data_IF_663434533836
#
_entry.id   IF_663434533836
#
_cell.length_a   1.000
_cell.length_b   1.000
_cell.length_c   1.000
_cell.angle_alpha   90.00
_cell.angle_beta   90.00
_cell.angle_gamma   90.00
#
_symmetry.space_group_name_H-M   'P 1'
#
loop_
_entity.id
_entity.type
_entity.pdbx_description
1 polymer ?
#
# COMPACT_ATOMS: atom_id res chain seq x y z
N UNK A 1 4.52 -20.96 10.61
CA UNK A 1 3.60 -20.56 8.82
C UNK A 1 2.39 -21.50 9.38
N UNK A 2 1.51 -21.11 8.92
CA UNK A 2 -0.07 -21.63 8.74
C UNK A 2 -0.52 -22.26 7.21
N UNK A 3 -0.91 -23.11 6.86
CA UNK A 3 -1.53 -23.39 6.24
C UNK A 3 -2.27 -22.31 4.55
N UNK A 4 -2.53 -21.26 5.70
CA UNK A 4 -3.02 -20.28 4.64
C UNK A 4 -2.22 -18.75 4.78
N UNK A 5 -1.09 -19.01 5.44
CA UNK A 5 -0.29 -17.98 5.44
C UNK A 5 1.22 -18.09 6.29
N UNK A 6 1.65 -17.17 6.59
CA UNK A 6 3.19 -16.50 7.31
C UNK A 6 2.55 -16.73 9.18
N UNK A 7 1.39 -16.72 9.01
CA UNK A 7 0.73 -16.77 10.91
C UNK A 7 0.96 -15.09 11.40
N UNK A 8 1.13 -15.13 12.55
CA UNK A 8 1.02 -13.54 13.31
C UNK A 8 2.43 -12.89 13.46
N UNK A 9 2.60 -12.01 13.48
CA UNK A 9 3.56 -11.40 13.29
C UNK A 9 3.41 -10.06 13.96
N UNK A 10 4.70 -9.25 14.44
CA UNK A 10 5.05 -8.15 15.22
C UNK A 10 6.07 -7.32 14.11
N UNK A 11 5.20 -6.27 13.80
CA UNK A 11 5.55 -5.41 12.77
C UNK A 11 5.84 -4.13 13.15
N UNK A 12 7.29 -3.41 13.20
CA UNK A 12 7.06 -1.91 13.27
C UNK A 12 7.03 -0.90 12.28
N UNK A 13 6.24 0.19 12.50
CA UNK A 13 5.91 1.05 11.24
C UNK A 13 6.78 2.08 11.16
N UNK A 14 6.95 2.63 10.28
CA UNK A 14 8.01 4.00 9.73
C UNK A 14 7.60 5.39 10.41
N UNK A 15 6.18 4.91 11.37
CA UNK A 15 5.64 5.56 11.95
C UNK A 15 6.21 5.92 13.56
N UNK A 16 7.11 4.47 14.21
CA UNK A 16 7.08 4.31 15.65
C UNK A 16 5.96 3.42 16.09
N UNK A 17 5.18 3.18 15.39
CA UNK A 17 3.64 1.96 15.69
C UNK A 17 3.98 0.47 15.99
N UNK A 18 3.50 -0.08 15.93
CA UNK A 18 3.59 -1.75 15.73
C UNK A 18 2.47 -1.88 15.22
N UNK A 19 2.67 -3.15 14.06
CA UNK A 19 1.01 -3.37 13.45
C UNK A 19 1.68 -5.49 14.40
N UNK A 20 0.43 -5.38 14.69
CA UNK A 20 0.09 -7.35 14.95
C UNK A 20 -0.83 -7.61 14.27
N UNK A 21 -0.64 -8.84 13.60
CA UNK A 21 -1.06 -9.57 13.13
C UNK A 21 -0.26 -10.42 11.43
N UNK A 22 -0.93 -10.93 10.71
CA UNK A 22 -2.53 -10.83 10.19
C UNK A 22 -3.11 -12.14 11.06
N UNK A 23 -4.04 -12.20 10.69
CA UNK A 23 -5.00 -13.33 10.28
C UNK A 23 -5.05 -13.66 8.75
N UNK A 24 -5.62 -15.06 8.74
CA UNK A 24 -5.49 -15.43 7.29
C UNK A 24 -7.15 -16.33 7.57
N UNK A 25 -7.98 -16.35 7.19
CA UNK A 25 -9.24 -16.76 7.29
C UNK A 25 -10.10 -16.93 6.04
N UNK A 26 -10.76 -17.93 5.49
CA UNK A 26 -11.49 -17.12 4.24
C UNK A 26 -12.94 -16.86 4.64
N UNK A 27 -13.03 -16.29 3.67
CA UNK A 27 -14.49 -15.18 4.08
C UNK A 27 -15.42 -15.40 2.55
N UNK A 28 -16.51 -14.67 3.09
CA UNK A 28 -16.94 -14.33 1.30
C UNK A 28 -16.36 -12.82 1.00
N UNK A 29 -16.29 -12.79 -0.48
CA UNK A 29 -15.51 -11.53 -1.18
C UNK A 29 -16.35 -10.15 -0.87
N UNK A 30 -17.18 -9.79 -0.10
CA UNK A 30 -17.84 -8.51 0.88
C UNK A 30 -17.55 -8.91 2.20
N UNK A 31 -17.05 -9.76 3.02
CA UNK A 31 -17.15 -9.79 4.27
C UNK A 31 -15.81 -9.30 4.63
N UNK A 32 -15.99 -7.55 4.98
CA UNK A 32 -14.56 -7.54 5.61
C UNK A 32 -14.51 -6.70 6.61
N UNK A 33 -15.09 -7.68 7.67
CA UNK A 33 -15.01 -7.22 9.35
C UNK A 33 -14.09 -7.86 10.04
N UNK A 34 -13.97 -6.82 11.26
CA UNK A 34 -12.55 -7.45 12.04
C UNK A 34 -13.70 -8.15 13.39
N UNK A 35 -13.47 -9.41 13.18
CA UNK A 35 -14.21 -10.21 14.36
C UNK A 35 -13.35 -10.98 15.65
N UNK A 36 -13.67 -11.26 16.95
CA UNK A 36 -13.26 -10.99 18.28
C UNK A 36 -12.17 -12.51 18.30
N UNK A 37 -12.73 -13.62 17.69
CA UNK A 37 -11.92 -14.38 17.37
C UNK A 37 -10.71 -13.89 16.68
N UNK A 38 -10.63 -13.29 15.95
CA UNK A 38 -9.35 -13.12 15.01
C UNK A 38 -8.67 -12.25 15.99
N UNK A 39 -9.45 -10.90 16.78
CA UNK A 39 -8.34 -10.08 17.55
C UNK A 39 -7.98 -11.25 18.78
N UNK A 40 -8.90 -12.15 19.36
CA UNK A 40 -7.87 -13.23 20.39
C UNK A 40 -7.01 -14.49 19.75
N UNK A 41 -7.06 -14.86 18.36
CA UNK A 41 -6.00 -15.42 17.76
C UNK A 41 -4.64 -15.00 17.69
N UNK A 42 -4.96 -13.31 17.06
CA UNK A 42 -3.72 -12.76 17.16
C UNK A 42 -3.07 -12.45 18.56
N UNK A 43 -3.66 -12.12 19.57
CA UNK A 43 -3.07 -12.10 21.21
C UNK A 43 -2.58 -12.96 21.49
N UNK A 44 -3.08 -13.71 21.42
CA UNK A 44 -2.49 -15.77 21.88
C UNK A 44 -1.30 -15.70 21.29
N UNK A 45 -0.91 -15.32 19.80
CA UNK A 45 -0.32 -16.04 19.41
C UNK A 45 1.17 -14.81 19.27
N UNK A 46 0.95 -13.44 19.44
CA UNK A 46 1.58 -12.13 20.06
C UNK A 46 2.55 -12.79 21.41
N UNK A 47 1.50 -13.12 22.39
CA UNK A 47 1.79 -13.32 23.93
C UNK A 47 2.75 -14.47 24.40
N UNK A 48 3.14 -15.43 22.45
CA UNK A 48 4.09 -16.67 22.91
C UNK A 48 5.17 -15.96 22.16
N UNK A 49 5.24 -14.99 21.72
CA UNK A 49 6.24 -14.07 21.01
C UNK A 49 6.99 -12.69 21.68
N UNK A 50 6.04 -12.59 22.41
CA UNK A 50 6.74 -10.92 23.69
C UNK A 50 5.85 -10.88 24.46
N UNK A 51 6.45 -10.32 25.60
CA UNK A 51 5.55 -10.30 26.79
C UNK A 51 5.30 -8.14 26.56
N UNK A 52 4.08 -8.29 27.73
CA UNK A 52 3.94 -7.22 28.55
C UNK A 52 3.24 -6.06 26.75
N UNK A 53 3.07 -6.71 26.06
CA UNK A 53 2.51 -5.70 24.76
C UNK A 53 0.84 -4.71 25.85
N UNK A 54 0.56 -4.00 25.95
CA UNK A 54 -0.37 -2.67 26.30
C UNK A 54 -1.34 -3.16 25.06
N UNK A 55 -2.09 -3.81 25.22
CA UNK A 55 -3.63 -3.49 23.95
C UNK A 55 -4.02 -2.27 24.83
N UNK A 56 -4.27 -1.79 25.31
CA UNK A 56 -5.02 -0.37 26.08
C UNK A 56 -4.48 1.00 24.94
N UNK A 57 -3.24 0.30 24.56
CA UNK A 57 -2.88 1.98 23.76
C UNK A 57 -3.14 1.10 21.81
N UNK A 58 -3.89 0.47 21.78
CA UNK A 58 -4.57 -0.06 20.83
C UNK A 58 -4.85 1.17 19.80
N UNK A 59 -4.39 1.85 18.87
CA UNK A 59 -5.05 3.10 17.54
C UNK A 59 -6.25 2.81 16.88
N UNK A 60 -5.96 1.09 16.37
CA UNK A 60 -6.77 0.90 15.50
C UNK A 60 -6.74 -0.41 15.06
N UNK A 61 -7.90 -1.14 14.88
CA UNK A 61 -7.88 -2.59 14.26
C UNK A 61 -8.61 -2.56 12.88
N UNK A 62 -8.20 -3.21 11.93
CA UNK A 62 -8.99 -3.38 10.62
C UNK A 62 -8.64 -4.52 10.32
N UNK A 63 -9.87 -4.95 9.25
CA UNK A 63 -9.47 -6.01 8.31
C UNK A 63 -9.31 -5.40 6.80
N UNK A 64 -9.04 -6.86 5.87
CA UNK A 64 -8.58 -5.92 4.74
C UNK A 64 -8.91 -8.00 3.88
N UNK A 65 -9.60 -8.03 2.73
CA UNK A 65 -10.04 -8.49 1.58
C UNK A 65 -8.60 -8.99 0.73
N UNK A 66 -7.93 -10.32 0.82
CA UNK A 66 -6.70 -10.73 0.24
C UNK A 66 -7.86 -11.26 -1.38
N UNK A 67 -7.83 -11.03 -2.43
CA UNK A 67 -8.12 -11.81 -3.50
C UNK A 67 -6.89 -13.00 -3.75
N UNK A 68 -7.26 -13.92 -3.62
CA UNK A 68 -6.70 -15.06 -3.91
C UNK A 68 -7.37 -16.23 -5.62
N UNK A 69 -6.38 -16.37 -6.92
CA UNK A 69 -7.23 -17.05 -7.90
C UNK A 69 -6.12 -18.18 -8.22
N UNK A 70 -6.28 -19.42 -7.70
CA UNK A 70 -5.71 -20.58 -8.04
C UNK A 70 -4.40 -20.46 -7.11
N UNK A 71 -3.04 -21.14 -7.82
CA UNK A 71 -1.65 -20.80 -7.07
C UNK A 71 -0.87 -20.13 -7.35
N UNK A 72 -1.47 -18.80 -8.47
CA UNK A 72 -0.55 -17.79 -8.70
C UNK A 72 -0.95 -16.79 -9.76
N UNK A 73 -0.47 -15.63 -9.68
CA UNK A 73 -1.11 -14.37 -10.19
C UNK A 73 -1.78 -14.59 -11.85
N UNK A 74 -3.03 -14.42 -12.20
CA UNK A 74 -3.05 -13.79 -13.75
C UNK A 74 -3.00 -13.35 -14.23
N UNK A 75 -1.81 -13.40 -15.64
CA UNK A 75 -1.77 -12.31 -16.28
C UNK A 75 -1.67 -12.93 -17.67
N UNK A 76 -2.91 -12.39 -18.29
CA UNK A 76 -2.73 -13.02 -19.76
C UNK A 76 -4.07 -12.00 -20.13
N UNK A 77 -4.10 -12.29 -21.44
CA UNK A 77 -4.44 -11.98 -23.08
C UNK A 77 -6.33 -12.28 -22.42
N UNK A 78 -7.31 -11.76 -22.84
CA UNK A 78 -8.63 -12.58 -22.69
C UNK A 78 -8.82 -13.24 -24.09
N UNK A 79 -8.91 -14.47 -24.00
CA UNK A 79 -9.71 -15.48 -25.20
C UNK A 79 -11.31 -14.91 -25.70
N UNK A 80 -11.79 -14.39 -24.58
CA UNK A 80 -13.69 -13.52 -25.02
C UNK A 80 -13.37 -11.82 -25.37
N UNK A 81 -12.71 -11.18 -25.68
CA UNK A 81 -12.35 -10.22 -25.43
C UNK A 81 -11.31 -9.33 -26.78
N UNK A 82 -11.60 -8.84 -27.11
CA UNK A 82 -9.99 -8.58 -28.10
C UNK A 82 -9.58 -7.12 -27.08
N UNK A 83 -8.18 -7.03 -27.46
CA UNK A 83 -7.55 -6.08 -26.66
C UNK A 83 -7.73 -5.66 -25.29
N UNK A 84 -7.93 -6.82 -24.70
CA UNK A 84 -7.94 -7.46 -23.21
C UNK A 84 -7.30 -7.68 -22.76
N UNK A 85 -6.43 -7.10 -21.64
CA UNK A 85 -5.52 -8.01 -20.78
C UNK A 85 -6.34 -8.19 -19.18
N UNK A 86 -6.17 -9.25 -18.99
CA UNK A 86 -6.56 -9.68 -17.34
C UNK A 86 -5.79 -9.75 -16.66
N UNK A 87 -5.81 -9.20 -15.61
CA UNK A 87 -4.63 -9.07 -14.23
C UNK A 87 -5.23 -9.02 -13.36
N UNK A 88 -5.60 -10.55 -12.65
CA UNK A 88 -6.12 -11.13 -11.65
C UNK A 88 -5.54 -11.88 -10.42
N UNK A 89 -5.66 -12.19 -8.94
CA UNK A 89 -5.42 -12.81 -8.15
C UNK A 89 -4.26 -12.31 -7.67
N UNK A 90 -3.60 -10.97 -7.91
CA UNK A 90 -3.00 -10.20 -7.20
C UNK A 90 -2.75 -9.81 -5.96
N UNK A 91 -2.44 -10.98 -5.11
CA UNK A 91 -2.12 -11.10 -3.87
C UNK A 91 -0.87 -10.26 -3.30
N UNK A 92 -0.07 -10.98 -1.84
CA UNK A 92 0.97 -10.82 -2.01
C UNK A 92 2.13 -11.97 -2.33
N UNK A 93 3.36 -11.22 -2.89
CA UNK A 93 4.22 -10.22 -2.77
C UNK A 93 3.58 -9.02 -3.90
N UNK A 94 1.81 -9.43 -4.22
CA UNK A 94 2.46 -8.32 -5.83
C UNK A 94 2.11 -6.86 -5.88
N UNK A 95 2.54 -5.77 -4.61
CA UNK A 95 3.26 -4.78 -4.80
C UNK A 95 4.50 -4.40 -4.86
N UNK A 96 5.26 -5.83 -4.35
CA UNK A 96 6.82 -5.74 -5.17
C UNK A 96 7.03 -6.65 -5.90
N UNK A 97 6.22 -7.09 -6.46
CA UNK A 97 6.51 -7.79 -7.69
C UNK A 97 5.91 -6.58 -8.80
N UNK A 98 4.98 -5.73 -8.88
CA UNK A 98 4.54 -4.57 -9.46
C UNK A 98 5.24 -4.15 -10.95
N UNK A 99 6.66 -3.96 -10.62
CA UNK A 99 7.52 -3.15 -12.02
C UNK A 99 7.67 -4.68 -12.86
N UNK A 100 7.48 -6.06 -12.29
CA UNK A 100 7.79 -7.39 -13.49
C UNK A 100 6.41 -7.33 -13.34
N UNK A 101 5.42 -7.29 -12.87
CA UNK A 101 4.36 -7.48 -13.81
C UNK A 101 4.30 -6.52 -15.15
N UNK A 102 4.41 -5.13 -14.53
CA UNK A 102 4.23 -3.98 -15.38
C UNK A 102 5.16 -4.37 -16.84
N UNK A 103 6.15 -5.04 -16.57
CA UNK A 103 6.95 -5.25 -18.04
C UNK A 103 6.72 -6.77 -18.74
N UNK A 104 5.69 -7.37 -18.15
CA UNK A 104 5.12 -8.66 -18.82
C UNK A 104 3.91 -8.02 -19.54
N UNK A 105 3.19 -7.07 -18.53
CA UNK A 105 2.28 -6.64 -19.63
C UNK A 105 2.22 -6.25 -20.72
N UNK A 106 3.43 -5.18 -20.68
CA UNK A 106 4.02 -4.41 -21.68
C UNK A 106 4.86 -5.57 -23.00
N UNK A 107 4.99 -6.07 -22.71
CA UNK A 107 4.93 -7.66 -23.69
C UNK A 107 3.58 -8.12 -24.52
N UNK A 108 2.59 -8.29 -23.54
CA UNK A 108 1.30 -8.41 -23.82
C UNK A 108 0.48 -7.46 -24.37
N UNK A 109 0.85 -6.27 -24.59
CA UNK A 109 0.59 -5.33 -25.23
C UNK A 109 0.70 -5.53 -26.92
N UNK A 110 2.62 -5.35 -26.83
CA UNK A 110 2.93 -5.45 -27.98
C UNK A 110 2.59 -6.94 -28.89
N UNK A 111 2.44 -8.06 -28.02
CA UNK A 111 1.63 -9.01 -28.83
C UNK A 111 0.55 -8.79 -29.13
N UNK A 112 -0.51 -7.82 -28.56
CA UNK A 112 -1.84 -7.24 -29.47
C UNK A 112 -1.83 -6.52 -30.10
N UNK A 113 -0.71 -6.44 -30.75
CA UNK A 113 -0.04 -5.55 -32.25
C UNK A 113 -0.01 -3.59 -32.10
N UNK A 114 0.22 -3.53 -30.21
CA UNK A 114 0.39 -2.13 -30.59
C UNK A 114 1.68 -2.24 -30.46
N UNK A 115 2.75 -1.10 -31.15
CA UNK A 115 3.60 -0.76 -30.72
C UNK A 115 4.33 0.51 -29.78
N UNK A 116 4.73 -0.09 -28.73
CA UNK A 116 5.09 0.82 -27.79
C UNK A 116 6.51 1.73 -28.05
N UNK A 117 6.34 2.92 -28.14
CA UNK A 117 7.44 3.99 -28.19
C UNK A 117 7.87 4.29 -26.50
N UNK A 118 9.27 4.47 -26.76
CA UNK A 118 9.82 5.45 -25.47
C UNK A 118 9.25 6.89 -25.70
N UNK A 119 8.60 7.26 -24.51
CA UNK A 119 7.96 8.76 -24.11
C UNK A 119 9.29 9.24 -23.62
N UNK A 120 10.01 10.49 -24.96
CA UNK A 120 11.23 11.54 -24.93
C UNK A 120 11.35 12.14 -23.85
N UNK A 121 9.38 12.85 -23.86
CA UNK A 121 9.28 13.61 -23.03
C UNK A 121 8.72 13.29 -21.47
N UNK A 122 9.24 12.13 -20.86
CA UNK A 122 8.72 11.41 -19.67
C UNK A 122 9.52 11.94 -18.37
N UNK A 123 8.75 12.72 -18.02
CA UNK A 123 9.66 13.40 -16.81
C UNK A 123 9.25 12.54 -15.48
N UNK A 124 10.33 11.91 -14.47
CA UNK A 124 10.27 10.82 -13.59
C UNK A 124 9.31 11.80 -12.17
N UNK A 125 8.41 11.51 -11.80
CA UNK A 125 7.87 12.34 -10.36
C UNK A 125 9.13 12.45 -9.58
N UNK A 126 8.80 13.42 -9.49
CA UNK A 126 9.55 13.99 -8.34
C UNK A 126 9.60 13.58 -6.96
N UNK A 127 10.42 13.31 -5.92
CA UNK A 127 9.80 12.82 -4.34
C UNK A 127 9.03 14.55 -4.14
N UNK A 128 7.63 13.96 -3.48
CA UNK A 128 7.25 15.25 -2.91
C UNK A 128 7.85 15.80 -1.66
N UNK A 129 7.66 17.40 -0.79
CA UNK A 129 7.93 17.47 -0.07
C UNK A 129 7.63 17.39 1.27
N UNK A 130 8.07 16.76 2.10
CA UNK A 130 7.62 16.54 3.26
C UNK A 130 8.04 17.16 4.32
N UNK A 131 7.16 18.64 4.59
CA UNK A 131 7.66 19.58 5.52
C UNK A 131 7.72 19.28 6.79
N UNK A 132 7.09 18.03 7.29
CA UNK A 132 7.28 17.84 8.90
C UNK A 132 8.63 17.75 9.24
N UNK A 133 9.50 16.59 7.83
CA UNK A 133 10.66 16.63 8.19
C UNK A 133 11.60 17.63 8.14
N UNK A 134 11.28 18.45 7.34
CA UNK A 134 12.40 20.10 7.24
C UNK A 134 12.76 20.30 8.52
N UNK A 135 13.80 21.32 8.76
CA UNK A 135 14.31 22.38 9.36
C UNK A 135 13.64 23.21 9.52
N UNK A 136 13.20 24.08 10.43
CA UNK A 136 12.71 25.33 10.21
C UNK A 136 13.11 26.54 9.52
N UNK A 137 14.34 26.44 9.36
CA UNK A 137 15.19 27.23 7.90
C UNK A 137 14.71 27.19 7.01
N UNK A 138 14.45 25.54 6.50
CA UNK A 138 14.29 25.05 5.61
C UNK A 138 12.48 25.19 5.08
N UNK A 139 12.05 24.86 6.18
CA UNK A 139 10.56 25.32 5.87
C UNK A 139 9.98 26.58 5.40
N UNK A 140 10.46 27.66 6.06
CA UNK A 140 10.93 29.03 6.05
C UNK A 140 11.63 29.54 4.95
N UNK A 141 12.39 29.24 4.51
CA UNK A 141 12.49 29.29 2.52
C UNK A 141 11.34 28.89 1.82
N UNK A 142 10.86 27.60 2.04
CA UNK A 142 10.03 27.03 1.03
C UNK A 142 8.39 28.12 1.30
N UNK A 143 7.81 28.23 2.64
CA UNK A 143 7.08 29.41 2.65
C UNK A 143 7.15 30.69 2.02
N UNK A 144 8.63 30.83 1.70
CA UNK A 144 8.71 32.50 1.11
C UNK A 144 8.94 32.20 -0.13
N UNK A 145 8.70 30.92 -0.88
CA UNK A 145 8.69 30.56 -2.06
C UNK A 145 7.41 30.54 -2.60
N UNK A 146 6.42 29.48 -1.71
CA UNK A 146 5.26 29.69 -2.41
C UNK A 146 4.65 29.75 -0.63
N UNK A 147 3.57 30.23 -0.02
CA UNK A 147 2.95 30.44 1.19
C UNK A 147 2.32 29.29 1.68
N UNK A 148 1.65 28.68 0.58
CA UNK A 148 0.40 27.86 0.47
C UNK A 148 1.36 26.18 1.41
N UNK A 149 2.75 26.37 1.69
CA UNK A 149 3.04 25.20 2.88
C UNK A 149 3.52 26.06 3.80
N UNK A 150 2.71 26.97 4.32
CA UNK A 150 2.62 28.08 5.37
C UNK A 150 1.27 27.22 5.91
N UNK A 151 0.17 27.09 5.47
CA UNK A 151 -0.79 26.55 5.59
C UNK A 151 -0.77 25.11 6.33
N UNK A 152 -1.77 25.09 7.26
CA UNK A 152 -1.71 23.56 7.39
C UNK A 152 -3.72 22.86 7.54
N UNK A 153 -3.57 22.01 6.55
CA UNK A 153 -4.70 21.62 6.23
C UNK A 153 -4.94 20.37 7.21
N UNK A 154 -4.06 19.45 7.23
CA UNK A 154 -4.27 18.24 8.21
C UNK A 154 -3.44 18.46 9.45
N UNK A 155 -3.92 18.93 10.60
CA UNK A 155 -3.11 18.95 11.68
C UNK A 155 -2.56 18.05 12.62
N UNK A 156 -3.50 17.03 12.29
CA UNK A 156 -3.12 15.35 12.91
C UNK A 156 -1.58 15.17 12.48
N UNK A 157 -1.30 14.77 10.91
CA UNK A 157 -0.50 15.02 9.87
C UNK A 157 0.04 15.99 9.75
N UNK A 158 0.25 17.46 9.95
CA UNK A 158 1.16 18.69 9.66
C UNK A 158 1.11 18.46 8.26
N UNK A 159 -0.29 18.04 7.63
CA UNK A 159 -0.27 17.90 5.93
C UNK A 159 -0.52 19.73 5.35
N UNK A 160 0.17 20.35 4.67
CA UNK A 160 -0.15 21.56 4.02
C UNK A 160 -0.51 21.84 3.03
N UNK A 161 -1.27 22.82 2.69
CA UNK A 161 -1.73 22.85 1.20
C UNK A 161 -1.01 22.86 0.08
N UNK A 162 0.83 23.60 -0.03
CA UNK A 162 1.06 23.02 -0.79
C UNK A 162 1.40 22.00 -1.02
N UNK A 163 2.08 20.64 -0.22
CA UNK A 163 1.97 19.40 -0.13
C UNK A 163 0.20 18.60 -1.09
N UNK A 164 -0.90 19.26 -0.68
CA UNK A 164 -1.68 18.66 -1.88
C UNK A 164 -1.89 19.31 -3.06
N UNK A 165 -1.56 20.49 -2.93
CA UNK A 165 -1.77 21.01 -4.49
C UNK A 165 -0.32 20.67 -4.98
N UNK A 166 0.46 19.98 -4.74
CA UNK A 166 1.92 19.44 -5.48
C UNK A 166 1.64 18.07 -5.67
N UNK A 167 1.03 17.69 -5.00
CA UNK A 167 0.36 15.82 -5.05
C UNK A 167 -0.87 16.12 -6.20
N UNK A 168 -1.93 17.03 -6.42
CA UNK A 168 -2.99 17.48 -7.67
C UNK A 168 -2.00 17.59 -8.85
N UNK A 169 -1.11 18.24 -8.75
CA UNK A 169 -0.45 18.71 -10.04
C UNK A 169 0.84 17.31 -10.45
N UNK A 170 0.76 16.81 -9.40
CA UNK A 170 1.78 15.73 -10.09
C UNK A 170 1.33 13.97 -11.17
#
# INVERSE_FOLDING_TARGET
PTKLGKGVLISPTVHGNIILGPTAIDCAADENVVSYEGLDYIRNNVAMMADNVNYRKNIRVFAGNRVISGDDFIIEKSQKVENYIYLGGICSPGLSSAPAIALEVAKLVEELGFTLKENKNFIRRKPYKETRKMSDEELNALIKEDPSYGHIVCRCEKITEGEILEAIRS
#
